data_IF_640802536479
#
_entry.id   IF_640802536479
#
_cell.length_a   1.000
_cell.length_b   1.000
_cell.length_c   1.000
_cell.angle_alpha   90.00
_cell.angle_beta   90.00
_cell.angle_gamma   90.00
#
_symmetry.space_group_name_H-M   'P 1'
#
loop_
_entity.id
_entity.type
_entity.pdbx_description
1 polymer ?
#
# COMPACT_ATOMS: atom_id res chain seq x y z
N UNK A 1 -9.47 -31.86 68.69
CA UNK A 1 -10.15 -32.88 68.23
C UNK A 1 -11.31 -32.74 68.67
N UNK A 2 -12.17 -33.33 68.50
CA UNK A 2 -12.56 -34.11 67.15
C UNK A 2 -12.98 -33.90 65.78
N UNK A 3 -13.22 -34.60 64.90
CA UNK A 3 -13.86 -35.84 63.87
C UNK A 3 -15.58 -35.55 64.47
N UNK A 4 -15.99 -35.90 63.46
CA UNK A 4 -17.07 -37.11 62.45
C UNK A 4 -17.98 -36.34 61.64
N UNK A 5 -17.79 -36.46 60.27
CA UNK A 5 -17.78 -37.78 59.53
C UNK A 5 -19.13 -37.42 58.99
N UNK A 6 -20.42 -37.57 57.94
CA UNK A 6 -20.80 -38.21 56.74
C UNK A 6 -22.37 -38.24 56.40
N UNK A 7 -22.79 -38.17 55.11
CA UNK A 7 -24.08 -38.79 54.39
C UNK A 7 -25.25 -37.98 54.23
N UNK A 8 -25.80 -38.06 53.71
CA UNK A 8 -26.16 -38.47 51.95
C UNK A 8 -27.76 -38.71 51.54
N UNK A 9 -27.62 -38.36 50.11
CA UNK A 9 -28.53 -38.65 49.50
C UNK A 9 -29.24 -37.27 48.41
N UNK A 10 -29.17 -37.46 47.03
CA UNK A 10 -30.21 -38.55 45.82
C UNK A 10 -31.41 -38.13 46.05
N UNK A 11 -31.65 -37.26 44.56
CA UNK A 11 -32.72 -37.82 43.59
C UNK A 11 -32.22 -37.34 42.57
N UNK A 12 -33.20 -37.84 41.83
CA UNK A 12 -32.55 -38.56 40.24
C UNK A 12 -33.77 -38.16 39.28
N UNK A 13 -33.43 -38.46 37.56
CA UNK A 13 -34.50 -38.02 36.59
C UNK A 13 -34.58 -36.50 36.23
N UNK A 14 -34.57 -36.41 34.70
CA UNK A 14 -34.70 -37.35 33.47
C UNK A 14 -33.79 -36.64 32.39
N UNK A 15 -33.54 -37.48 31.06
CA UNK A 15 -33.18 -36.71 30.03
C UNK A 15 -33.89 -35.88 29.59
N UNK A 16 -32.97 -34.84 28.50
CA UNK A 16 -33.49 -34.56 27.43
C UNK A 16 -32.19 -33.76 26.43
N UNK A 17 -32.44 -34.80 25.69
CA UNK A 17 -31.32 -34.14 24.53
C UNK A 17 -31.93 -32.83 24.21
N UNK A 18 -30.95 -31.69 23.82
CA UNK A 18 -31.09 -30.65 22.73
C UNK A 18 -29.80 -30.36 22.22
N UNK A 19 -29.53 -30.42 20.99
CA UNK A 19 -28.99 -30.05 19.93
C UNK A 19 -28.68 -28.44 20.52
N UNK A 20 -27.46 -27.63 20.26
CA UNK A 20 -27.56 -25.95 19.76
C UNK A 20 -26.51 -26.03 18.69
N UNK A 21 -27.06 -25.99 17.66
CA UNK A 21 -26.73 -25.52 16.81
C UNK A 21 -26.60 -23.88 16.27
N UNK A 22 -25.38 -23.60 16.18
CA UNK A 22 -25.21 -22.10 15.52
C UNK A 22 -25.69 -20.79 15.97
N UNK A 23 -24.60 -20.06 16.03
CA UNK A 23 -24.05 -18.80 15.67
C UNK A 23 -24.60 -17.27 15.80
N UNK A 24 -24.04 -16.82 16.98
CA UNK A 24 -24.85 -15.55 17.42
C UNK A 24 -23.13 -14.50 17.77
N UNK A 25 -22.31 -13.95 16.57
CA UNK A 25 -21.46 -13.28 16.74
C UNK A 25 -21.49 -11.95 17.68
N UNK A 26 -20.95 -11.53 18.50
CA UNK A 26 -21.27 -10.31 19.18
C UNK A 26 -19.76 -9.96 20.11
N UNK A 27 -19.01 -9.10 19.24
CA UNK A 27 -17.94 -8.85 20.36
C UNK A 27 -17.51 -8.69 21.20
N UNK A 28 -15.72 -8.61 20.51
CA UNK A 28 -14.63 -8.08 20.84
C UNK A 28 -13.61 -7.12 19.96
N UNK A 29 -14.62 -6.14 20.01
CA UNK A 29 -14.44 -4.73 19.31
C UNK A 29 -13.01 -4.54 20.07
N UNK A 30 -12.21 -4.39 19.23
CA UNK A 30 -10.77 -3.47 19.00
C UNK A 30 -9.53 -3.86 20.64
N UNK A 31 -9.12 -4.36 20.21
CA UNK A 31 -7.52 -4.87 21.25
C UNK A 31 -6.64 -3.85 20.81
N UNK A 32 -6.19 -2.57 21.51
CA UNK A 32 -5.52 -2.15 21.09
C UNK A 32 -4.21 -2.21 20.45
N UNK A 33 -3.57 -1.98 19.46
CA UNK A 33 -2.34 -2.40 18.76
C UNK A 33 -1.24 -1.48 18.90
N UNK A 34 -0.11 -1.95 19.96
CA UNK A 34 1.33 -2.03 19.98
C UNK A 34 1.71 -1.24 18.74
N UNK A 35 2.38 0.18 18.02
CA UNK A 35 3.76 -0.18 17.36
C UNK A 35 4.64 1.03 17.73
N UNK A 36 5.47 0.85 16.81
CA UNK A 36 6.79 1.45 17.36
C UNK A 36 6.86 2.65 16.05
N UNK A 37 7.73 3.99 16.38
CA UNK A 37 7.98 4.74 15.50
C UNK A 37 8.78 4.19 14.41
N UNK A 38 8.66 3.85 13.22
CA UNK A 38 10.04 3.67 12.46
C UNK A 38 10.17 5.05 11.90
N UNK A 39 11.52 5.38 10.97
CA UNK A 39 10.94 6.54 10.29
C UNK A 39 10.63 7.09 9.32
N UNK A 40 9.53 6.31 8.66
CA UNK A 40 8.59 6.23 7.75
C UNK A 40 6.88 6.08 8.40
N UNK A 41 7.05 5.46 9.86
CA UNK A 41 6.02 5.43 10.56
C UNK A 41 5.31 7.18 10.95
N UNK A 42 3.23 7.07 10.21
CA UNK A 42 2.87 7.95 10.57
C UNK A 42 2.26 8.23 11.52
N UNK A 43 2.28 7.41 12.80
CA UNK A 43 1.60 7.37 14.00
C UNK A 43 3.05 7.54 15.53
N UNK A 44 2.80 8.34 16.06
CA UNK A 44 3.17 8.53 17.71
C UNK A 44 3.25 6.97 17.86
N UNK A 45 4.51 6.39 18.19
CA UNK A 45 4.64 5.06 18.94
C UNK A 45 3.62 5.63 19.88
N UNK A 46 2.40 4.24 20.44
CA UNK A 46 1.70 3.97 20.89
C UNK A 46 0.92 2.79 20.93
N UNK A 47 -0.59 3.56 21.38
CA UNK A 47 -1.59 2.08 21.21
C UNK A 47 -2.22 3.09 20.02
N UNK A 48 -3.02 2.24 19.11
CA UNK A 48 -3.84 2.44 18.19
C UNK A 48 -4.97 1.37 17.37
N UNK A 49 -6.39 1.70 17.79
CA UNK A 49 -7.20 0.60 17.02
C UNK A 49 -6.74 0.29 15.95
N UNK A 50 -7.40 -1.33 15.25
CA UNK A 50 -7.68 -1.26 14.04
C UNK A 50 -8.27 -0.70 13.10
N UNK A 51 -9.33 -0.33 13.32
CA UNK A 51 -10.41 0.94 12.31
C UNK A 51 -9.33 2.15 12.42
N UNK A 52 -9.19 2.43 13.46
CA UNK A 52 -7.84 4.00 13.03
C UNK A 52 -7.19 3.59 12.01
N UNK A 53 -6.06 2.74 12.12
CA UNK A 53 -5.10 2.29 11.50
C UNK A 53 -5.68 2.14 9.67
N UNK A 54 -6.80 1.37 9.82
CA UNK A 54 -7.34 1.24 8.58
C UNK A 54 -7.76 2.27 7.67
N UNK A 55 -8.61 3.29 8.44
CA UNK A 55 -8.97 5.09 7.68
C UNK A 55 -8.03 5.23 7.42
N UNK A 56 -6.64 5.54 7.98
CA UNK A 56 -5.44 6.47 7.71
C UNK A 56 -4.73 5.66 6.66
N UNK A 57 -5.00 4.18 6.44
CA UNK A 57 -3.91 3.40 4.83
C UNK A 57 -4.79 4.09 4.33
N UNK A 58 -5.97 3.76 3.78
CA UNK A 58 -6.96 4.33 2.95
C UNK A 58 -6.26 5.64 2.22
N UNK A 59 -6.49 6.78 3.23
CA UNK A 59 -5.69 7.89 2.46
C UNK A 59 -4.62 7.78 2.04
N UNK A 60 -3.84 7.39 2.87
CA UNK A 60 -2.25 7.63 2.34
C UNK A 60 -1.48 6.38 1.17
N UNK A 61 -2.43 5.30 0.73
CA UNK A 61 -2.42 4.85 -0.19
C UNK A 61 -3.19 5.56 -1.45
N UNK A 62 -3.74 6.52 -1.77
CA UNK A 62 -3.94 7.32 -2.41
C UNK A 62 -2.92 8.43 -2.12
N UNK A 63 -1.94 8.58 -1.47
CA UNK A 63 -0.82 9.50 -1.21
C UNK A 63 0.16 9.15 -2.11
N UNK A 64 0.45 7.55 -1.47
CA UNK A 64 1.59 7.16 -2.19
C UNK A 64 1.75 6.72 -3.98
N UNK A 65 0.55 6.37 -4.70
CA UNK A 65 -0.04 6.25 -5.61
C UNK A 65 -0.13 7.84 -6.28
N UNK A 66 0.27 8.56 -5.63
CA UNK A 66 0.68 10.70 -6.44
C UNK A 66 2.15 10.44 -6.06
N UNK A 67 3.02 9.54 -5.85
CA UNK A 67 4.29 9.65 -5.59
C UNK A 67 5.57 8.71 -6.85
N UNK A 68 4.16 7.79 -7.71
CA UNK A 68 5.28 7.16 -8.92
C UNK A 68 4.74 7.64 -10.10
N UNK A 69 5.50 8.47 -10.95
CA UNK A 69 5.59 8.61 -12.13
C UNK A 69 4.26 9.13 -12.52
N UNK A 70 3.96 10.44 -12.19
CA UNK A 70 2.79 11.42 -12.51
C UNK A 70 2.89 11.55 -14.08
N UNK A 71 2.19 11.59 -15.09
CA UNK A 71 2.78 12.13 -16.29
C UNK A 71 0.96 12.92 -16.84
N UNK A 72 1.24 13.94 -17.75
CA UNK A 72 0.04 14.39 -18.70
C UNK A 72 -0.43 13.26 -19.50
N UNK A 73 -1.61 13.12 -20.11
CA UNK A 73 -2.30 12.82 -20.86
C UNK A 73 -2.79 13.92 -21.76
N UNK A 74 -2.24 13.74 -23.69
CA UNK A 74 -2.85 14.40 -24.17
C UNK A 74 -3.22 13.70 -25.03
N UNK A 75 -4.85 13.56 -25.74
CA UNK A 75 -5.33 12.31 -26.48
C UNK A 75 -4.05 10.65 -25.94
N UNK A 76 -3.81 10.10 -27.16
CA UNK A 76 -2.90 9.01 -27.19
C UNK A 76 -1.51 9.54 -26.41
N UNK A 77 -0.77 10.49 -26.34
CA UNK A 77 0.47 10.92 -26.36
C UNK A 77 0.45 11.09 -24.72
N UNK A 78 1.56 10.87 -24.33
CA UNK A 78 1.95 10.89 -22.77
C UNK A 78 3.32 12.07 -22.99
N UNK A 79 2.98 12.62 -21.54
CA UNK A 79 3.78 13.74 -21.51
C UNK A 79 4.33 14.07 -19.85
N UNK A 80 5.90 14.85 -19.99
CA UNK A 80 6.65 14.89 -19.18
C UNK A 80 5.89 15.92 -18.47
N UNK A 81 5.59 15.86 -16.89
CA UNK A 81 5.39 16.88 -16.50
C UNK A 81 6.65 17.84 -16.33
N UNK A 82 7.76 17.78 -16.45
CA UNK A 82 8.65 19.14 -16.78
C UNK A 82 8.50 19.50 -18.18
N UNK A 83 7.58 19.06 -19.10
CA UNK A 83 7.75 20.48 -20.09
C UNK A 83 6.64 21.16 -20.38
N UNK A 84 5.42 21.28 -19.65
CA UNK A 84 3.94 21.65 -19.43
C UNK A 84 4.11 21.83 -17.97
N UNK A 85 3.10 23.09 -17.71
CA UNK A 85 2.32 23.37 -16.82
C UNK A 85 1.03 24.25 -16.43
N UNK A 86 0.67 23.00 -16.57
CA UNK A 86 -1.29 23.14 -17.09
C UNK A 86 -1.96 23.79 -15.62
N UNK A 87 -2.99 24.84 -15.85
CA UNK A 87 -3.39 25.20 -14.81
C UNK A 87 -4.57 24.02 -14.40
N UNK A 88 -5.03 23.64 -13.21
CA UNK A 88 -6.35 23.11 -12.97
C UNK A 88 -7.47 23.98 -12.22
N UNK A 89 -8.17 23.22 -12.03
CA UNK A 89 -9.55 23.72 -11.52
C UNK A 89 -9.47 24.05 -9.83
N UNK A 90 -8.52 23.96 -8.97
CA UNK A 90 -8.04 23.91 -7.79
C UNK A 90 -7.08 25.45 -7.53
N UNK A 91 -6.79 25.77 -8.57
CA UNK A 91 -5.75 26.80 -8.85
C UNK A 91 -6.89 27.99 -8.89
N UNK A 92 -7.68 28.01 -9.19
CA UNK A 92 -9.00 28.56 -9.90
C UNK A 92 -9.67 28.98 -8.20
N UNK A 93 -10.01 27.99 -7.56
CA UNK A 93 -10.64 28.03 -6.15
C UNK A 93 -10.42 29.14 -5.30
N UNK A 94 -11.50 29.47 -4.39
CA UNK A 94 -11.33 30.66 -3.64
C UNK A 94 -11.48 29.37 -2.11
N UNK A 95 -12.37 28.23 -2.26
CA UNK A 95 -12.85 27.54 -0.95
C UNK A 95 -12.55 26.26 -2.18
N UNK A 96 -13.10 25.05 -0.88
CA UNK A 96 -13.31 23.68 -1.63
C UNK A 96 -15.05 23.61 -1.86
N UNK A 97 -15.52 24.37 -1.23
CA UNK A 97 -17.27 24.39 -1.38
C UNK A 97 -17.64 24.52 -2.80
N UNK A 98 -18.73 23.72 -2.74
CA UNK A 98 -19.15 23.86 -4.41
C UNK A 98 -19.98 24.41 -5.27
N UNK A 99 -20.39 25.61 -3.97
CA UNK A 99 -20.81 26.49 -4.29
C UNK A 99 -20.38 27.78 -5.09
N UNK A 100 -18.44 27.16 -4.95
CA UNK A 100 -17.85 28.74 -5.10
C UNK A 100 -17.12 28.37 -6.69
N UNK A 101 -17.98 29.48 -7.24
CA UNK A 101 -17.73 29.80 -8.94
C UNK A 101 -16.48 29.84 -9.28
N UNK A 102 -15.20 30.65 -8.28
CA UNK A 102 -13.92 30.70 -8.66
C UNK A 102 -13.53 31.72 -9.27
N UNK A 103 -12.07 32.10 -9.70
CA UNK A 103 -11.16 33.37 -10.48
C UNK A 103 -11.61 32.89 -11.64
N UNK A 104 -11.43 33.76 -12.55
CA UNK A 104 -11.35 33.88 -13.76
C UNK A 104 -9.87 34.41 -13.81
N UNK A 105 -9.09 33.63 -14.82
CA UNK A 105 -7.38 34.04 -15.59
C UNK A 105 -7.23 34.04 -16.68
N UNK A 106 -6.69 35.25 -16.74
CA UNK A 106 -6.73 36.15 -18.47
C UNK A 106 -5.23 35.34 -19.08
N UNK A 107 -5.77 34.63 -20.85
CA UNK A 107 -4.60 33.41 -21.10
C UNK A 107 -3.59 34.57 -21.53
N UNK A 108 -4.45 36.16 -22.04
CA UNK A 108 -3.64 37.05 -23.17
C UNK A 108 -4.10 38.41 -22.28
N UNK A 109 -3.01 39.40 -22.98
CA UNK A 109 -3.45 40.56 -22.25
C UNK A 109 -4.70 41.37 -22.91
N UNK A 110 -5.28 42.04 -22.48
CA UNK A 110 -6.74 42.28 -22.83
C UNK A 110 -6.88 43.87 -22.03
N UNK A 111 -8.35 43.85 -22.60
CA UNK A 111 -8.90 45.56 -21.95
C UNK A 111 -9.41 45.49 -21.06
N UNK A 112 -9.77 46.54 -19.99
CA UNK A 112 -10.85 46.27 -19.19
C UNK A 112 -12.12 47.36 -19.95
N UNK A 113 -12.96 47.36 -20.55
CA UNK A 113 -14.29 48.06 -21.05
C UNK A 113 -15.34 48.70 -20.06
N UNK A 114 -16.12 49.55 -20.53
CA UNK A 114 -16.76 50.60 -19.33
C UNK A 114 -18.47 49.57 -19.86
N UNK A 115 -18.50 48.68 -20.90
CA UNK A 115 -19.86 47.89 -21.01
C UNK A 115 -19.27 46.83 -21.77
N UNK A 116 -19.99 45.71 -21.51
CA UNK A 116 -20.37 44.42 -22.21
C UNK A 116 -20.78 44.80 -23.74
N UNK A 117 -19.62 45.29 -24.24
CA UNK A 117 -19.53 45.02 -25.73
C UNK A 117 -18.19 45.66 -26.40
N UNK A 118 -17.70 44.72 -27.03
CA UNK A 118 -16.22 44.87 -28.19
C UNK A 118 -15.69 46.17 -28.93
N UNK A 119 -17.27 47.28 -28.84
CA UNK A 119 -16.82 48.52 -29.32
C UNK A 119 -16.43 49.26 -28.46
N UNK A 120 -16.73 48.86 -26.77
CA UNK A 120 -17.03 49.68 -26.23
C UNK A 120 -15.53 50.35 -25.74
N UNK A 121 -15.28 51.39 -24.73
CA UNK A 121 -14.31 52.61 -24.39
C UNK A 121 -13.42 51.49 -23.59
N UNK A 122 -12.51 51.72 -23.96
CA UNK A 122 -11.05 51.02 -23.26
C UNK A 122 -10.71 51.65 -21.45
N UNK A 123 -11.39 51.66 -20.58
CA UNK A 123 -10.38 51.79 -19.45
C UNK A 123 -9.53 51.84 -19.09
N UNK A 124 -8.96 50.19 -18.85
CA UNK A 124 -6.94 49.96 -18.69
C UNK A 124 -7.01 48.70 -19.32
N UNK A 125 -5.14 48.60 -19.43
CA UNK A 125 -5.06 46.89 -20.08
C UNK A 125 -4.90 46.01 -18.93
N UNK A 126 -5.36 44.78 -19.01
CA UNK A 126 -5.08 43.90 -17.95
C UNK A 126 -4.18 42.74 -18.75
N UNK A 127 -3.07 42.71 -17.70
CA UNK A 127 -2.28 41.90 -18.21
C UNK A 127 -2.62 40.25 -18.19
N UNK A 128 -1.57 39.27 -19.14
CA UNK A 128 -1.90 37.73 -18.69
C UNK A 128 -1.48 37.05 -17.58
N UNK A 129 -2.27 36.28 -17.17
CA UNK A 129 -1.95 35.30 -16.16
C UNK A 129 -2.59 36.08 -14.71
N UNK A 130 -3.37 37.16 -14.96
CA UNK A 130 -4.07 38.03 -13.57
C UNK A 130 -5.42 37.56 -13.82
N UNK A 131 -5.35 37.09 -11.95
CA UNK A 131 -6.55 36.34 -11.51
C UNK A 131 -7.57 37.71 -11.54
N UNK A 132 -8.86 37.37 -11.79
CA UNK A 132 -10.05 38.11 -11.59
C UNK A 132 -10.95 37.53 -10.81
N UNK A 133 -11.95 38.13 -9.87
CA UNK A 133 -13.15 37.50 -9.43
C UNK A 133 -14.16 38.16 -9.94
N UNK A 134 -15.52 37.41 -10.78
CA UNK A 134 -16.22 37.83 -11.13
C UNK A 134 -17.57 38.28 -10.20
N UNK A 135 -18.17 38.99 -10.68
CA UNK A 135 -19.39 40.56 -9.92
C UNK A 135 -20.64 39.97 -10.58
N UNK A 136 -20.44 39.90 -12.45
CA UNK A 136 -21.52 39.37 -12.94
C UNK A 136 -20.88 39.19 -14.63
N UNK A 137 -22.41 38.05 -14.97
CA UNK A 137 -22.03 37.87 -16.71
C UNK A 137 -22.74 38.89 -17.26
N UNK A 138 -22.47 39.03 -18.77
CA UNK A 138 -23.50 39.91 -19.44
C UNK A 138 -22.58 39.63 -21.12
N UNK A 139 -23.17 39.26 -22.53
CA UNK A 139 -23.00 39.68 -23.74
C UNK A 139 -21.94 38.82 -24.18
N UNK A 140 -21.43 37.66 -22.85
CA UNK A 140 -19.91 37.17 -23.31
C UNK A 140 -19.05 37.80 -22.42
N UNK A 141 -19.08 38.65 -21.57
CA UNK A 141 -18.08 39.58 -20.34
C UNK A 141 -18.50 39.30 -19.38
N UNK A 142 -16.96 39.22 -18.39
CA UNK A 142 -17.05 39.15 -17.33
C UNK A 142 -17.43 40.74 -16.55
N UNK A 143 -17.92 41.17 -15.86
CA UNK A 143 -17.73 42.47 -14.48
C UNK A 143 -17.10 41.90 -13.90
N UNK A 144 -15.91 42.94 -13.48
CA UNK A 144 -14.98 42.83 -12.52
C UNK A 144 -14.51 43.95 -11.93
N UNK A 145 -14.03 44.09 -10.92
CA UNK A 145 -13.31 45.11 -10.09
C UNK A 145 -11.77 44.72 -10.15
N UNK A 146 -11.08 45.97 -11.07
CA UNK A 146 -9.26 45.59 -11.13
C UNK A 146 -8.90 47.02 -11.12
N UNK A 147 -7.80 46.82 -9.90
CA UNK A 147 -7.43 47.84 -9.26
C UNK A 147 -8.08 49.11 -9.35
N UNK A 148 -8.95 49.67 -8.91
CA UNK A 148 -10.14 50.12 -8.16
C UNK A 148 -11.32 50.71 -9.51
N UNK A 149 -11.58 50.18 -10.68
CA UNK A 149 -11.86 50.60 -11.45
C UNK A 149 -13.13 49.41 -11.47
N UNK A 150 -14.19 49.47 -11.68
CA UNK A 150 -15.19 48.34 -12.06
C UNK A 150 -15.77 48.60 -14.04
N UNK A 151 -15.65 47.56 -14.61
CA UNK A 151 -15.61 47.28 -16.27
C UNK A 151 -15.21 45.67 -16.27
N UNK A 152 -15.83 46.04 -17.60
CA UNK A 152 -16.28 44.36 -18.51
C UNK A 152 -14.75 43.74 -19.25
N UNK A 153 -14.55 42.39 -18.66
CA UNK A 153 -13.38 41.90 -19.92
C UNK A 153 -14.34 40.55 -20.29
N UNK A 154 -13.60 39.96 -21.78
CA UNK A 154 -14.23 39.57 -22.25
C UNK A 154 -13.90 37.72 -21.90
N UNK A 155 -14.73 36.82 -22.24
CA UNK A 155 -15.07 35.74 -21.48
C UNK A 155 -14.21 34.49 -22.49
N UNK A 156 -14.08 34.97 -23.49
CA UNK A 156 -13.37 34.06 -24.81
C UNK A 156 -11.76 34.00 -24.56
N UNK A 157 -11.48 34.52 -23.73
CA UNK A 157 -9.90 34.48 -23.57
C UNK A 157 -9.70 34.60 -21.89
N UNK A 158 -10.41 34.04 -20.96
CA UNK A 158 -10.24 33.99 -19.79
C UNK A 158 -11.02 31.85 -19.55
N UNK A 159 -9.88 31.50 -19.10
CA UNK A 159 -10.31 30.47 -18.25
C UNK A 159 -10.83 30.22 -17.10
N UNK A 160 -11.79 29.63 -16.36
CA UNK A 160 -12.39 29.67 -15.06
C UNK A 160 -12.30 28.06 -14.58
N UNK A 161 -13.10 27.41 -13.37
CA UNK A 161 -14.06 26.43 -12.86
C UNK A 161 -14.50 26.02 -14.23
N UNK A 162 -15.65 26.95 -14.66
CA UNK A 162 -16.67 26.21 -15.41
C UNK A 162 -15.90 25.90 -16.70
N UNK A 163 -14.27 25.91 -17.03
CA UNK A 163 -13.86 25.10 -18.21
C UNK A 163 -13.35 23.40 -17.81
N UNK A 164 -13.46 23.38 -16.32
CA UNK A 164 -13.21 21.82 -15.92
C UNK A 164 -14.74 21.23 -15.49
N UNK A 165 -15.35 22.06 -15.67
CA UNK A 165 -17.00 21.63 -15.36
C UNK A 165 -17.31 20.31 -15.85
N UNK A 166 -18.01 18.97 -14.80
CA UNK A 166 -18.10 17.64 -15.21
C UNK A 166 -19.63 18.22 -14.85
N UNK A 167 -19.90 18.54 -13.78
CA UNK A 167 -21.47 18.93 -13.41
C UNK A 167 -22.12 20.60 -12.92
N UNK A 168 -23.13 21.07 -13.29
CA UNK A 168 -23.14 21.96 -12.85
C UNK A 168 -25.01 21.89 -11.83
N UNK A 169 -24.90 22.66 -10.80
CA UNK A 169 -26.32 22.76 -9.60
C UNK A 169 -26.70 24.22 -10.17
N UNK A 170 -28.09 23.77 -11.40
CA UNK A 170 -28.28 24.79 -11.66
C UNK A 170 -30.05 24.74 -11.56
N UNK A 171 -30.61 25.20 -12.10
CA UNK A 171 -32.35 24.93 -12.66
C UNK A 171 -32.20 25.08 -14.13
N UNK A 172 -32.56 23.53 -14.29
CA UNK A 172 -33.58 23.30 -15.78
C UNK A 172 -34.08 24.43 -16.57
N UNK A 173 -33.76 24.93 -17.67
CA UNK A 173 -34.37 25.92 -18.12
C UNK A 173 -35.48 25.41 -18.58
N UNK A 174 -36.50 24.10 -19.00
CA UNK A 174 -37.73 23.86 -19.43
C UNK A 174 -38.46 23.55 -18.20
N UNK A 175 -37.92 22.76 -17.38
CA UNK A 175 -38.45 22.13 -16.19
C UNK A 175 -38.57 23.02 -15.01
N UNK A 176 -37.50 23.35 -14.98
CA UNK A 176 -37.55 25.01 -14.05
C UNK A 176 -37.63 24.00 -12.56
N UNK A 177 -36.87 22.98 -12.53
CA UNK A 177 -36.58 22.55 -11.60
C UNK A 177 -34.96 22.34 -11.14
N UNK A 178 -34.34 22.18 -9.84
CA UNK A 178 -32.96 22.19 -9.28
C UNK A 178 -32.16 20.99 -9.10
N UNK A 179 -31.37 20.39 -10.04
CA UNK A 179 -30.89 19.68 -9.89
C UNK A 179 -29.03 19.91 -10.43
N UNK A 180 -28.59 18.38 -10.44
CA UNK A 180 -26.54 18.27 -11.28
C UNK A 180 -27.22 18.12 -12.73
N UNK A 181 -26.55 18.78 -13.77
CA UNK A 181 -26.61 18.81 -14.95
C UNK A 181 -25.02 18.28 -15.56
N UNK A 182 -25.12 17.32 -15.79
CA UNK A 182 -23.38 16.80 -16.54
C UNK A 182 -23.04 18.24 -17.69
N UNK A 183 -22.62 18.83 -17.85
CA UNK A 183 -21.74 19.59 -18.69
C UNK A 183 -20.90 18.97 -20.39
N UNK A 184 -21.94 19.11 -21.30
CA UNK A 184 -21.14 18.90 -22.73
C UNK A 184 -20.42 20.07 -23.06
N UNK A 185 -20.53 21.20 -23.04
CA UNK A 185 -19.56 22.32 -23.17
C UNK A 185 -20.26 23.52 -22.53
N UNK A 186 -18.77 24.73 -21.90
CA UNK A 186 -19.14 25.62 -21.91
C UNK A 186 -18.89 26.36 -23.67
N UNK A 187 -19.67 27.35 -23.27
CA UNK A 187 -19.97 28.76 -24.56
C UNK A 187 -20.17 29.95 -24.22
N UNK A 188 -18.92 30.75 -23.89
CA UNK A 188 -18.69 31.81 -23.40
C UNK A 188 -19.30 31.91 -22.35
N UNK A 189 -20.58 32.74 -21.64
CA UNK A 189 -21.10 32.97 -20.79
C UNK A 189 -22.70 31.95 -20.17
N UNK A 190 -22.94 30.95 -21.22
CA UNK A 190 -23.55 29.95 -21.09
C UNK A 190 -22.52 28.56 -21.54
N UNK A 191 -23.35 27.68 -20.44
CA UNK A 191 -23.02 26.02 -20.25
C UNK A 191 -24.25 25.53 -20.77
N UNK A 192 -23.77 24.67 -22.37
CA UNK A 192 -24.51 23.66 -23.07
C UNK A 192 -24.58 22.44 -21.80
N UNK A 193 -25.65 21.40 -21.41
CA UNK A 193 -25.59 20.47 -21.14
C UNK A 193 -26.18 19.10 -22.04
N UNK A 194 -26.02 17.81 -21.76
CA UNK A 194 -26.03 16.67 -22.16
C UNK A 194 -27.39 16.76 -23.12
N UNK A 195 -28.49 17.36 -22.89
CA UNK A 195 -29.77 17.01 -23.27
C UNK A 195 -29.70 18.29 -24.18
N UNK A 196 -29.02 19.19 -24.74
CA UNK A 196 -28.83 20.53 -25.37
C UNK A 196 -29.21 21.73 -24.88
N UNK A 197 -29.94 21.63 -23.59
CA UNK A 197 -30.41 22.93 -22.94
C UNK A 197 -29.19 23.49 -22.82
N UNK A 198 -29.15 25.11 -22.51
CA UNK A 198 -28.07 25.94 -22.09
C UNK A 198 -28.47 26.56 -21.04
N UNK A 199 -27.89 26.55 -20.04
CA UNK A 199 -27.69 27.21 -18.71
C UNK A 199 -26.63 28.48 -18.59
N UNK A 200 -27.13 29.72 -18.20
CA UNK A 200 -26.17 31.00 -18.13
C UNK A 200 -25.79 30.56 -17.17
N UNK A 201 -24.21 31.14 -16.73
CA UNK A 201 -23.24 30.84 -15.63
C UNK A 201 -23.45 31.50 -14.83
N UNK A 202 -24.24 32.65 -14.71
CA UNK A 202 -24.69 33.46 -13.40
C UNK A 202 -26.14 32.83 -13.00
N UNK A 203 -26.89 31.51 -13.42
CA UNK A 203 -27.82 30.62 -12.48
C UNK A 203 -27.04 29.71 -11.99
N UNK A 204 -25.71 28.90 -12.47
CA UNK A 204 -25.17 28.06 -11.54
C UNK A 204 -24.86 28.38 -9.68
N UNK A 205 -25.69 27.49 -9.22
CA UNK A 205 -25.44 27.63 -7.99
C UNK A 205 -24.39 26.68 -7.32
N UNK A 206 -23.85 25.76 -8.32
CA UNK A 206 -22.92 24.37 -7.73
C UNK A 206 -21.96 24.14 -8.78
N UNK A 207 -20.71 23.84 -8.97
CA UNK A 207 -20.03 23.34 -9.64
C UNK A 207 -19.30 22.07 -9.14
N UNK A 208 -19.19 21.09 -10.31
CA UNK A 208 -18.35 19.73 -9.71
C UNK A 208 -17.35 19.38 -10.65
N UNK A 209 -16.61 19.53 -10.77
CA UNK A 209 -14.90 19.84 -11.15
C UNK A 209 -14.26 17.90 -11.78
N UNK A 210 -14.16 18.06 -12.62
CA UNK A 210 -12.91 17.26 -13.15
C UNK A 210 -11.63 17.38 -12.43
N UNK A 211 -11.12 17.36 -11.30
CA UNK A 211 -9.49 17.74 -10.65
C UNK A 211 -8.49 17.40 -11.09
N UNK A 212 -8.18 15.89 -11.71
CA UNK A 212 -7.36 15.47 -13.00
C UNK A 212 -6.92 16.13 -14.21
N UNK A 213 -7.81 17.48 -14.32
CA UNK A 213 -7.71 17.90 -15.75
C UNK A 213 -7.48 19.09 -15.58
N UNK A 214 -6.17 19.22 -16.42
CA UNK A 214 -5.57 20.06 -16.38
C UNK A 214 -5.76 21.34 -18.24
N UNK A 215 -5.52 22.31 -17.88
CA UNK A 215 -5.65 23.49 -18.87
C UNK A 215 -3.95 23.79 -19.02
N UNK A 216 -3.71 24.21 -20.86
CA UNK A 216 -2.18 24.53 -20.92
C UNK A 216 -2.58 26.67 -21.15
N UNK A 217 -2.05 26.60 -20.64
CA UNK A 217 -1.77 28.22 -20.15
C UNK A 217 -0.94 29.32 -20.33
N UNK A 218 0.75 28.60 -20.58
CA UNK A 218 1.82 28.80 -20.59
C UNK A 218 2.00 28.97 -22.14
N UNK A 219 2.47 29.90 -22.83
CA UNK A 219 3.06 29.95 -24.54
C UNK A 219 4.48 29.14 -24.57
N UNK A 220 5.03 28.79 -23.38
CA UNK A 220 6.89 27.70 -23.35
C UNK A 220 5.98 27.03 -23.66
N UNK A 221 5.08 25.76 -23.63
CA UNK A 221 4.74 24.65 -23.49
C UNK A 221 4.67 24.12 -25.21
N UNK A 222 5.09 23.14 -25.53
CA UNK A 222 4.78 22.63 -26.99
C UNK A 222 3.71 22.45 -27.31
N UNK A 223 2.60 22.51 -26.75
CA UNK A 223 0.88 22.26 -27.04
C UNK A 223 0.19 23.80 -26.83
N UNK A 224 -0.58 23.69 -28.02
CA UNK A 224 -1.67 24.94 -28.16
C UNK A 224 -1.87 25.74 -26.82
N UNK A 225 -2.50 26.77 -26.27
CA UNK A 225 -3.17 27.05 -25.50
C UNK A 225 -4.13 26.53 -25.37
N UNK A 226 -5.31 26.19 -24.23
CA UNK A 226 -6.41 25.76 -24.17
C UNK A 226 -6.55 24.17 -24.22
N UNK A 227 -5.25 23.44 -24.67
CA UNK A 227 -5.36 21.96 -24.60
C UNK A 227 -5.54 21.34 -23.59
N UNK A 228 -6.40 20.52 -23.80
CA UNK A 228 -6.34 19.83 -22.04
C UNK A 228 -5.92 18.56 -21.88
N UNK A 229 -5.08 18.26 -20.91
CA UNK A 229 -4.45 17.17 -20.21
C UNK A 229 -5.49 16.22 -18.72
N UNK A 230 -4.94 15.15 -19.43
CA UNK A 230 -5.62 14.97 -17.80
C UNK A 230 -4.34 13.87 -17.33
N UNK A 231 -4.11 14.43 -16.15
CA UNK A 231 -3.49 14.14 -14.98
C UNK A 231 -3.42 12.58 -14.63
N UNK A 232 -2.43 11.83 -15.00
CA UNK A 232 -2.11 10.27 -14.69
C UNK A 232 -1.12 9.37 -14.53
N UNK A 233 -0.99 8.70 -13.50
CA UNK A 233 -0.75 7.69 -12.60
C UNK A 233 0.27 6.96 -13.65
N UNK A 234 1.65 6.54 -13.52
CA UNK A 234 1.93 5.61 -14.30
C UNK A 234 1.85 3.98 -13.89
N UNK A 235 1.29 4.08 -12.63
CA UNK A 235 1.17 3.07 -12.07
C UNK A 235 -0.66 3.23 -11.04
N UNK A 236 -1.36 3.17 -12.12
CA UNK A 236 -3.22 3.00 -11.10
C UNK A 236 -3.61 1.64 -10.71
N UNK A 237 -2.58 0.72 -10.50
CA UNK A 237 -2.63 -0.03 -9.42
C UNK A 237 -2.61 0.28 -7.96
N UNK A 238 -3.19 0.49 -7.32
CA UNK A 238 -2.64 0.36 -5.60
C UNK A 238 -1.86 -0.72 -5.17
N UNK A 239 -0.71 -0.44 -4.69
CA UNK A 239 0.77 -0.71 -4.33
C UNK A 239 -0.25 -1.45 -3.30
N UNK A 240 0.30 -2.93 -3.06
CA UNK A 240 -0.39 -3.75 -1.65
C UNK A 240 0.38 -3.18 -0.93
N UNK A 241 0.38 -3.40 0.00
CA UNK A 241 0.96 -3.12 1.47
C UNK A 241 0.76 -4.78 2.40
N UNK A 242 2.20 -5.12 2.64
CA UNK A 242 1.86 -6.31 3.71
C UNK A 242 2.47 -5.91 5.29
N UNK A 243 1.51 -6.20 6.14
CA UNK A 243 1.57 -6.23 7.20
C UNK A 243 2.62 -7.31 7.73
N UNK A 244 3.77 -6.86 8.24
CA UNK A 244 4.28 -8.24 9.07
C UNK A 244 4.62 -7.87 10.66
N UNK A 245 4.44 -9.02 11.23
CA UNK A 245 4.65 -9.10 12.80
C UNK A 245 5.88 -9.55 13.34
N UNK A 246 6.25 -9.10 13.81
CA UNK A 246 7.90 -8.98 14.57
C UNK A 246 7.82 -9.30 16.10
N UNK A 247 8.78 -9.95 16.94
CA UNK A 247 8.59 -10.12 18.45
C UNK A 247 9.80 -8.96 18.57
N UNK A 248 9.21 -8.37 19.69
CA UNK A 248 10.65 -7.52 20.36
C UNK A 248 10.69 -7.67 21.47
N UNK A 249 12.03 -8.24 21.70
CA UNK A 249 12.60 -8.44 23.24
C UNK A 249 12.63 -6.90 24.34
N UNK A 250 11.09 -7.57 25.23
CA UNK A 250 11.14 -6.43 26.30
C UNK A 250 9.51 -5.66 25.72
N UNK A 251 9.03 -6.08 24.60
CA UNK A 251 8.05 -4.75 23.68
C UNK A 251 6.59 -5.61 23.37
N UNK A 252 7.47 -7.39 23.17
CA UNK A 252 6.19 -7.89 22.88
C UNK A 252 6.05 -7.99 20.99
N UNK A 253 4.83 -8.03 20.94
CA UNK A 253 4.61 -8.48 19.51
C UNK A 253 4.14 -7.04 18.63
N UNK A 254 5.08 -6.54 17.73
CA UNK A 254 5.32 -5.43 17.25
C UNK A 254 4.37 -5.76 15.30
N UNK A 255 3.78 -4.77 15.31
CA UNK A 255 3.70 -4.64 13.47
C UNK A 255 3.97 -3.53 12.93
N UNK A 256 4.05 -3.70 11.78
CA UNK A 256 5.15 -3.05 10.86
C UNK A 256 4.88 -3.06 9.24
N UNK A 257 5.00 -2.29 8.08
CA UNK A 257 4.36 -2.08 6.73
C UNK A 257 5.53 -2.52 5.78
N UNK A 258 5.67 -2.89 4.74
CA UNK A 258 6.65 -3.19 3.61
C UNK A 258 5.44 -3.13 2.55
N UNK A 259 6.20 -1.83 1.28
CA UNK A 259 5.62 -2.08 0.36
C UNK A 259 5.97 -3.37 -0.99
N UNK A 260 5.26 -3.86 -1.47
CA UNK A 260 5.08 -5.03 -1.73
C UNK A 260 6.21 -4.72 -3.11
N UNK A 261 6.46 -3.95 -3.53
CA UNK A 261 7.44 -3.30 -4.74
C UNK A 261 8.55 -3.36 -3.85
N UNK A 262 9.05 -3.29 -3.09
CA UNK A 262 10.04 -3.32 -1.78
C UNK A 262 10.61 -4.76 -1.68
N UNK A 263 9.56 -5.92 -1.73
CA UNK A 263 10.36 -7.36 -1.62
C UNK A 263 10.77 -7.11 -3.28
N UNK A 264 12.50 -6.96 -3.32
CA UNK A 264 13.02 -6.81 -4.09
C UNK A 264 12.66 -7.77 -5.39
N UNK A 265 12.80 -7.64 -6.48
CA UNK A 265 12.80 -8.15 -7.80
C UNK A 265 13.89 -9.29 -7.86
N UNK A 266 15.15 -8.91 -6.67
CA UNK A 266 16.26 -10.12 -6.36
C UNK A 266 15.71 -11.14 -5.66
N UNK A 267 14.68 -11.21 -5.31
CA UNK A 267 13.78 -11.91 -3.87
C UNK A 267 13.66 -13.64 -4.50
N UNK A 268 13.25 -14.01 -6.11
CA UNK A 268 13.06 -14.55 -7.08
C UNK A 268 14.31 -14.86 -8.24
N UNK A 269 14.90 -16.51 -8.17
CA UNK A 269 16.28 -16.88 -9.12
C UNK A 269 15.02 -18.16 -9.83
N UNK A 270 15.91 -17.78 -11.25
CA UNK A 270 15.23 -19.61 -11.95
C UNK A 270 16.27 -20.14 -11.77
N UNK A 271 16.03 -21.51 -11.72
CA UNK A 271 16.75 -23.09 -12.09
C UNK A 271 18.18 -22.17 -12.77
N UNK A 272 18.19 -21.86 -13.92
CA UNK A 272 19.42 -21.64 -14.48
C UNK A 272 20.35 -20.52 -13.70
N UNK A 273 20.08 -19.81 -13.14
CA UNK A 273 20.85 -18.66 -12.19
C UNK A 273 20.92 -19.43 -11.15
N UNK A 274 20.44 -20.34 -10.55
CA UNK A 274 20.70 -21.47 -9.36
C UNK A 274 22.11 -21.94 -9.42
N UNK A 275 22.01 -22.87 -10.95
CA UNK A 275 23.31 -23.66 -11.14
C UNK A 275 24.40 -23.15 -11.13
N UNK A 276 24.45 -21.23 -11.95
CA UNK A 276 25.41 -20.74 -11.86
C UNK A 276 26.27 -20.48 -10.87
N UNK A 277 25.51 -20.51 -9.42
CA UNK A 277 26.44 -20.08 -8.21
C UNK A 277 26.79 -21.33 -7.35
N UNK A 278 27.60 -21.21 -6.46
CA UNK A 278 27.64 -22.06 -5.23
C UNK A 278 26.75 -22.94 -4.59
N UNK A 279 26.43 -23.85 -4.60
CA UNK A 279 25.49 -24.53 -3.89
C UNK A 279 26.28 -25.35 -2.27
N UNK A 280 25.73 -24.72 -1.27
CA UNK A 280 25.99 -24.92 -0.04
C UNK A 280 25.82 -26.34 0.73
N UNK A 281 24.39 -26.05 0.38
CA UNK A 281 23.81 -27.52 1.01
C UNK A 281 22.05 -27.36 0.09
N UNK A 282 21.95 -28.53 -0.19
CA UNK A 282 20.68 -29.06 -0.83
C UNK A 282 19.68 -30.11 -0.70
N UNK A 283 18.29 -29.86 -0.24
CA UNK A 283 17.56 -30.71 0.18
C UNK A 283 16.17 -30.51 -0.68
N UNK A 284 15.45 -31.89 -0.67
CA UNK A 284 14.66 -31.97 -1.79
C UNK A 284 13.40 -32.91 -0.84
N UNK A 285 12.38 -32.54 -0.90
CA UNK A 285 11.28 -33.13 -0.32
C UNK A 285 11.05 -34.71 -0.49
N UNK A 286 10.60 -35.70 0.38
CA UNK A 286 10.67 -37.04 0.19
C UNK A 286 9.71 -37.73 -0.54
N UNK A 287 9.04 -36.85 -0.64
CA UNK A 287 7.79 -37.59 -1.77
C UNK A 287 7.64 -36.84 -3.13
N UNK A 288 8.41 -35.34 -3.06
CA UNK A 288 7.84 -34.48 -4.26
C UNK A 288 9.70 -33.90 -4.73
N UNK A 289 10.32 -34.36 -5.62
CA UNK A 289 11.77 -33.51 -5.89
C UNK A 289 11.64 -32.15 -6.28
N UNK A 290 10.26 -31.68 -7.27
CA UNK A 290 9.90 -30.55 -7.45
C UNK A 290 10.22 -29.66 -6.02
N UNK A 291 9.96 -29.63 -5.11
CA UNK A 291 9.66 -29.14 -3.77
C UNK A 291 11.16 -29.43 -2.97
N UNK A 292 12.31 -28.17 -2.67
CA UNK A 292 13.09 -28.04 -2.68
C UNK A 292 13.74 -26.97 -1.74
N UNK A 293 14.77 -27.13 -1.08
CA UNK A 293 15.51 -25.97 -0.42
C UNK A 293 16.81 -25.70 -0.60
N UNK A 294 17.42 -24.76 -0.74
CA UNK A 294 18.76 -24.64 -1.19
C UNK A 294 19.45 -23.62 -0.46
N UNK A 295 20.70 -23.73 0.01
CA UNK A 295 21.48 -22.71 0.65
C UNK A 295 22.77 -22.55 -0.44
N UNK A 296 22.63 -21.05 -0.74
CA UNK A 296 23.50 -20.81 -1.79
C UNK A 296 24.41 -19.20 -1.26
N UNK A 297 25.07 -18.78 -1.77
CA UNK A 297 26.42 -17.54 -1.38
C UNK A 297 25.24 -16.63 -0.88
N UNK A 298 24.72 -16.02 -1.58
CA UNK A 298 23.43 -15.18 -1.07
C UNK A 298 22.44 -15.37 0.29
N UNK A 299 21.76 -16.92 0.55
CA UNK A 299 20.98 -17.15 1.26
C UNK A 299 20.46 -18.12 1.34
N UNK A 300 19.76 -18.88 1.62
CA UNK A 300 18.89 -19.71 1.59
C UNK A 300 17.06 -19.16 0.24
N UNK A 301 16.78 -20.03 -0.29
CA UNK A 301 16.08 -20.31 -1.00
C UNK A 301 14.78 -21.59 -1.45
N UNK A 302 14.19 -21.16 -1.81
CA UNK A 302 12.57 -22.26 -1.18
C UNK A 302 12.09 -22.47 -2.94
N UNK A 303 11.71 -23.60 -3.54
CA UNK A 303 10.51 -23.58 -4.75
C UNK A 303 9.61 -24.96 -4.55
N UNK A 304 8.48 -24.37 -4.82
CA UNK A 304 7.52 -25.63 -4.66
C UNK A 304 7.19 -26.13 -6.27
N UNK A 305 8.02 -25.36 -7.16
CA UNK A 305 7.67 -26.14 -8.48
C UNK A 305 8.80 -26.69 -9.26
N UNK A 306 10.39 -26.39 -8.44
CA UNK A 306 11.51 -26.52 -9.28
C UNK A 306 11.93 -25.61 -10.35
N UNK A 307 11.15 -24.67 -10.72
CA UNK A 307 11.69 -23.59 -11.28
C UNK A 307 12.24 -22.31 -11.19
N UNK A 308 11.12 -21.77 -10.41
CA UNK A 308 11.26 -20.44 -10.01
C UNK A 308 11.65 -21.06 -8.17
N UNK A 309 12.47 -19.94 -7.63
CA UNK A 309 12.90 -19.89 -6.27
C UNK A 309 12.72 -18.93 -5.47
N UNK A 310 12.33 -18.77 -4.58
CA UNK A 310 11.80 -17.99 -3.40
C UNK A 310 13.09 -17.70 -2.41
N UNK A 311 13.68 -16.63 -2.44
CA UNK A 311 14.49 -16.01 -1.32
C UNK A 311 13.68 -16.55 0.49
N UNK A 312 14.42 -17.17 1.20
CA UNK A 312 13.56 -16.54 2.72
C UNK A 312 14.44 -15.44 3.09
N UNK A 313 14.09 -14.46 3.44
CA UNK A 313 14.75 -13.25 3.74
C UNK A 313 15.41 -12.94 4.97
N UNK A 314 15.04 -14.05 6.15
CA UNK A 314 15.58 -14.34 7.29
C UNK A 314 16.92 -14.86 7.21
N UNK A 315 17.29 -15.05 6.51
CA UNK A 315 18.55 -16.37 6.08
C UNK A 315 19.67 -15.98 5.05
N UNK A 316 19.77 -14.46 5.08
CA UNK A 316 20.78 -13.20 4.11
C UNK A 316 21.71 -13.86 4.78
N UNK A 317 22.69 -14.51 3.59
CA UNK A 317 24.45 -15.08 3.16
C UNK A 317 24.45 -16.45 4.25
N UNK A 318 23.70 -16.89 4.68
CA UNK A 318 23.21 -18.33 5.53
C UNK A 318 24.17 -19.43 4.36
N UNK A 319 25.00 -19.89 4.91
CA UNK A 319 25.99 -20.87 4.15
C UNK A 319 25.77 -22.01 4.96
N UNK A 320 24.91 -22.58 5.78
CA UNK A 320 24.71 -24.05 6.54
C UNK A 320 23.75 -24.75 5.86
N UNK A 321 23.59 -25.67 6.58
CA UNK A 321 22.51 -27.04 6.39
C UNK A 321 21.22 -26.81 6.07
N UNK A 322 20.48 -27.09 5.18
CA UNK A 322 19.28 -27.12 4.83
C UNK A 322 18.40 -28.39 4.73
N UNK A 323 17.38 -28.50 5.80
CA UNK A 323 16.43 -29.76 5.29
C UNK A 323 15.13 -29.51 5.34
N UNK A 324 14.74 -30.57 4.26
CA UNK A 324 13.38 -30.77 3.83
C UNK A 324 12.81 -32.06 3.96
N UNK A 325 12.03 -32.22 5.44
CA UNK A 325 11.42 -33.08 6.39
C UNK A 325 10.32 -33.49 5.49
N UNK A 326 8.81 -32.31 5.38
CA UNK A 326 7.96 -33.00 5.07
C UNK A 326 7.07 -31.55 4.49
N UNK A 327 5.97 -31.71 3.90
CA UNK A 327 4.87 -30.78 3.63
C UNK A 327 5.22 -29.53 4.60
N UNK A 328 4.87 -29.91 5.80
CA UNK A 328 4.86 -28.82 6.84
C UNK A 328 5.72 -28.60 7.56
N UNK A 329 7.16 -29.36 7.81
CA UNK A 329 8.32 -28.77 8.39
C UNK A 329 9.65 -28.58 7.73
N UNK A 330 10.34 -27.93 7.63
CA UNK A 330 11.81 -27.37 6.99
C UNK A 330 12.76 -27.16 7.93
N UNK A 331 13.75 -27.60 8.11
CA UNK A 331 15.10 -26.97 9.05
C UNK A 331 15.86 -26.23 8.28
N UNK A 332 16.27 -25.28 8.59
CA UNK A 332 17.77 -24.45 8.65
C UNK A 332 18.94 -23.95 9.19
N UNK A 333 19.77 -24.42 9.29
CA UNK A 333 20.85 -24.63 10.14
C UNK A 333 19.81 -25.01 11.62
N UNK A 334 19.96 -24.02 12.96
CA UNK A 334 19.70 -24.43 14.08
C UNK A 334 17.90 -23.85 14.40
N UNK A 335 16.94 -23.26 12.63
CA UNK A 335 15.52 -23.16 13.23
C UNK A 335 14.82 -24.10 12.29
N UNK A 336 13.84 -24.29 12.75
CA UNK A 336 12.66 -24.75 12.01
C UNK A 336 11.68 -24.04 11.63
N UNK A 337 11.01 -24.25 10.41
CA UNK A 337 9.68 -23.56 9.80
C UNK A 337 8.24 -24.90 10.09
N UNK A 338 6.93 -25.04 10.40
CA UNK A 338 6.19 -25.40 10.83
C UNK A 338 5.08 -24.74 9.76
N UNK A 339 5.37 -23.94 8.82
CA UNK A 339 4.93 -23.54 7.87
C UNK A 339 5.06 -23.14 6.45
N UNK A 340 5.59 -24.02 5.98
CA UNK A 340 6.43 -24.21 4.79
C UNK A 340 7.14 -22.96 4.58
N UNK A 341 8.02 -22.45 4.97
CA UNK A 341 8.99 -21.63 5.24
C UNK A 341 8.80 -20.49 5.51
N UNK A 342 7.63 -20.24 6.05
CA UNK A 342 6.81 -18.51 6.07
C UNK A 342 7.45 -18.34 7.68
N UNK A 343 7.51 -18.79 8.52
CA UNK A 343 7.68 -18.46 10.06
C UNK A 343 9.20 -18.67 10.06
N UNK A 344 9.65 -19.71 10.87
CA UNK A 344 11.30 -20.51 11.75
C UNK A 344 11.20 -20.09 12.99
N UNK A 345 11.59 -20.89 14.07
CA UNK A 345 11.47 -20.79 15.28
C UNK A 345 12.97 -21.13 16.01
N UNK A 346 13.42 -21.46 16.84
CA UNK A 346 15.12 -21.82 17.04
C UNK A 346 14.69 -23.42 17.87
N UNK A 347 15.46 -24.19 17.18
CA UNK A 347 14.74 -25.68 17.14
C UNK A 347 16.37 -26.54 17.97
N UNK A 348 17.20 -26.36 17.18
CA UNK A 348 18.67 -26.57 17.66
C UNK A 348 19.72 -25.35 18.80
N UNK A 349 19.53 -26.23 20.23
CA UNK A 349 20.24 -25.16 21.02
C UNK A 349 21.29 -25.21 21.16
N UNK A 350 22.35 -24.78 21.06
CA UNK A 350 23.64 -25.24 20.92
C UNK A 350 24.30 -25.40 22.42
N UNK A 351 23.71 -25.26 23.38
CA UNK A 351 23.67 -25.36 24.64
C UNK A 351 23.66 -26.45 25.29
N UNK A 352 21.96 -27.04 24.95
CA UNK A 352 21.71 -28.41 24.77
C UNK A 352 22.61 -29.94 24.24
N UNK A 353 23.12 -29.25 23.13
CA UNK A 353 24.47 -29.98 22.40
C UNK A 353 25.78 -30.49 23.05
N UNK A 354 25.66 -29.14 23.42
CA UNK A 354 27.12 -28.75 24.22
C UNK A 354 27.15 -30.00 25.31
N UNK A 355 25.85 -29.92 26.27
CA UNK A 355 25.70 -30.66 27.58
C UNK A 355 25.43 -32.17 27.06
N UNK A 356 24.71 -32.60 26.10
CA UNK A 356 24.64 -33.43 25.58
C UNK A 356 25.88 -34.04 25.33
N UNK A 357 26.91 -33.60 24.68
CA UNK A 357 28.59 -33.80 24.70
C UNK A 357 29.17 -33.61 25.94
N UNK A 358 28.97 -33.14 27.12
CA UNK A 358 29.86 -33.23 28.26
C UNK A 358 29.45 -34.45 28.82
N UNK A 359 28.04 -34.14 28.73
CA UNK A 359 27.73 -35.73 29.22
C UNK A 359 27.94 -37.32 29.03
N UNK A 360 27.88 -37.21 27.85
CA UNK A 360 28.48 -38.40 26.69
C UNK A 360 30.01 -38.51 27.14
N UNK A 361 30.79 -37.72 26.89
CA UNK A 361 32.53 -37.58 26.41
C UNK A 361 33.18 -37.37 27.34
N UNK A 362 32.16 -36.30 28.83
CA UNK A 362 33.45 -35.54 29.82
C UNK A 362 33.81 -34.45 29.53
N UNK A 363 34.10 -33.66 28.48
CA UNK A 363 34.07 -32.54 28.01
C UNK A 363 33.32 -31.19 27.48
N UNK A 364 33.60 -30.19 27.46
CA UNK A 364 32.82 -29.41 26.99
C UNK A 364 33.60 -28.67 25.78
N UNK A 365 32.75 -28.53 24.65
CA UNK A 365 33.19 -28.34 23.33
C UNK A 365 33.06 -26.50 23.49
N UNK A 366 34.65 -26.27 22.62
CA UNK A 366 35.11 -24.81 22.58
C UNK A 366 34.10 -24.13 21.41
N UNK A 367 33.85 -24.74 20.42
CA UNK A 367 33.22 -24.32 18.96
C UNK A 367 32.32 -25.69 18.24
N UNK A 368 31.20 -24.78 18.43
CA UNK A 368 29.93 -26.12 17.77
C UNK A 368 29.59 -25.84 16.30
N UNK A 369 29.95 -26.46 15.37
CA UNK A 369 29.56 -26.39 13.68
C UNK A 369 28.67 -27.21 13.75
N UNK A 370 27.26 -26.90 13.05
CA UNK A 370 26.55 -27.77 12.39
C UNK A 370 26.79 -27.96 11.11
N UNK A 371 27.13 -29.15 10.91
CA UNK A 371 27.31 -29.42 9.56
C UNK A 371 26.23 -29.97 8.57
N UNK A 372 25.60 -30.90 8.86
CA UNK A 372 24.33 -31.49 8.38
C UNK A 372 22.86 -32.16 8.98
N UNK A 373 21.95 -31.93 8.36
CA UNK A 373 20.54 -32.61 8.88
C UNK A 373 20.07 -33.47 8.35
N UNK A 374 19.43 -34.29 8.70
CA UNK A 374 19.07 -35.44 8.21
C UNK A 374 17.88 -35.97 9.02
N UNK A 375 17.03 -37.28 8.48
CA UNK A 375 15.94 -37.50 8.97
C UNK A 375 16.21 -38.94 8.78
N UNK A 376 16.68 -40.21 9.78
CA UNK A 376 16.77 -41.55 9.49
C UNK A 376 15.23 -42.37 9.86
N UNK A 377 14.35 -41.44 10.85
CA UNK A 377 13.18 -42.80 11.27
C UNK A 377 11.88 -41.21 10.98
N UNK A 378 10.86 -41.43 10.73
CA UNK A 378 9.80 -40.16 11.02
C UNK A 378 9.54 -39.32 12.25
N UNK A 379 10.19 -39.81 12.86
CA UNK A 379 9.91 -39.04 14.21
C UNK A 379 11.34 -38.51 15.04
N UNK A 380 12.69 -38.44 14.24
CA UNK A 380 13.59 -38.64 14.73
C UNK A 380 15.08 -37.61 13.63
N UNK A 381 15.38 -36.63 13.85
CA UNK A 381 16.53 -36.31 13.75
C UNK A 381 17.72 -36.27 13.72
N UNK A 382 18.50 -36.35 12.89
CA UNK A 382 20.37 -36.48 13.06
C UNK A 382 20.61 -35.48 12.81
N UNK A 383 21.55 -35.38 13.27
CA UNK A 383 22.62 -33.51 13.04
C UNK A 383 23.94 -33.91 13.47
N UNK A 384 24.94 -34.07 12.04
CA UNK A 384 26.19 -33.79 12.05
C UNK A 384 27.05 -32.67 12.95
N UNK A 385 27.73 -32.60 13.73
CA UNK A 385 28.53 -31.51 14.08
C UNK A 385 29.87 -31.71 14.67
N UNK A 386 30.58 -30.50 14.15
CA UNK A 386 32.02 -30.51 14.34
C UNK A 386 32.38 -29.91 15.68
N UNK A 387 32.63 -30.41 16.76
CA UNK A 387 33.01 -29.78 18.11
C UNK A 387 35.04 -30.03 18.18
N UNK A 388 35.14 -28.87 17.98
CA UNK A 388 36.43 -28.48 17.49
C UNK A 388 36.99 -29.40 16.52
N UNK A 389 37.87 -30.67 16.99
CA UNK A 389 38.89 -31.44 16.02
C UNK A 389 37.85 -32.81 15.87
N UNK A 390 36.96 -33.29 16.29
CA UNK A 390 36.21 -33.92 16.65
C UNK A 390 34.55 -33.97 15.95
N UNK A 391 34.21 -35.11 14.73
CA UNK A 391 32.81 -35.05 14.48
C UNK A 391 31.91 -36.21 15.22
N UNK A 392 31.12 -35.34 15.37
CA UNK A 392 29.99 -35.93 16.10
C UNK A 392 28.61 -36.02 15.69
N UNK A 393 27.90 -37.03 15.75
CA UNK A 393 26.85 -37.53 15.24
C UNK A 393 26.05 -37.97 16.23
N UNK A 394 24.79 -36.45 16.65
CA UNK A 394 23.87 -36.14 17.35
C UNK A 394 22.45 -36.76 17.01
N UNK A 395 21.72 -37.55 18.03
CA UNK A 395 20.46 -37.32 17.91
C UNK A 395 18.95 -37.00 18.59
N UNK A 396 17.76 -36.22 18.33
CA UNK A 396 16.94 -35.38 19.16
C UNK A 396 15.57 -36.21 18.22
N UNK A 397 14.14 -36.34 18.98
CA UNK A 397 13.12 -36.36 18.45
C UNK A 397 12.67 -35.14 18.19
N UNK A 398 12.04 -35.26 17.06
CA UNK A 398 11.71 -34.32 16.26
C UNK A 398 10.69 -33.15 17.09
N UNK A 399 9.95 -33.21 18.01
CA UNK A 399 9.36 -32.49 18.89
C UNK A 399 10.15 -32.43 20.06
N UNK A 400 11.25 -32.89 20.44
CA UNK A 400 11.82 -32.95 21.61
C UNK A 400 13.34 -31.78 21.17
N UNK A 401 14.08 -30.97 22.27
CA UNK A 401 15.34 -30.31 22.28
C UNK A 401 16.08 -30.97 22.63
N UNK A 402 16.04 -32.61 23.33
CA UNK A 402 16.98 -33.10 24.18
C UNK A 402 17.75 -33.97 22.81
N UNK A 403 19.37 -34.03 22.96
CA UNK A 403 19.95 -34.01 22.21
C UNK A 403 21.02 -35.23 22.98
N UNK A 404 21.24 -36.50 21.99
CA UNK A 404 21.91 -37.86 22.46
C UNK A 404 23.11 -37.82 21.50
N UNK A 405 24.10 -38.34 22.00
CA UNK A 405 25.36 -38.45 21.13
C UNK A 405 25.21 -39.59 20.80
N UNK A 406 25.12 -40.34 19.32
CA UNK A 406 24.89 -41.55 19.29
C UNK A 406 26.01 -42.23 18.30
N UNK A 407 27.08 -41.44 17.53
CA UNK A 407 28.66 -41.75 16.93
C UNK A 407 29.21 -40.57 16.89
N UNK A 408 31.19 -41.59 17.48
CA UNK A 408 31.67 -40.37 17.15
C UNK A 408 32.48 -40.83 16.27
#
# INVERSE_FOLDING_TARGET
>A
MPFVKKHLLLTGFFFLMAFHAETGSAALRNPNVAFFKSKNSQFSSGEASFDRLNENLVSRAEELVKTESEYYQFGQQKISKKLITPTFAKNLSLSKSYADIGQFLTLKETTLKEKADVGSRTLKFVFEHTKLIPLKFENGFIQVMYQGQKGFIDLSICISKFDYAYAIYAKHPKTQIKQWHYVKTRLFDQIEIYDHSQIAMSAVEGIFVNEKMGIITDHKAQLPLWSKVTLKYSTETPIPLIWNQSFVTGHGLVWWQTPKNLIGKDDTLTIDEILKKDVYSISSHPKDPKKSIIAISEGVYITEDGANWTKLSQFKSFQGPVYYYNDNMIFVGSSRSLDHGKTFEPFINVGSISSAIALKLGYQPQSLKIKNIKSEKPSQISVDVIAGYKNLKLQSMIYNQNWEVVKF
#
